data_IF_436787583326
#
_entry.id   IF_436787583326
#
_cell.length_a   1.000
_cell.length_b   1.000
_cell.length_c   1.000
_cell.angle_alpha   90.00
_cell.angle_beta   90.00
_cell.angle_gamma   90.00
#
_symmetry.space_group_name_H-M   'P 1'
#
loop_
_entity.id
_entity.type
_entity.pdbx_description
1 polymer ?
#
# COMPACT_ATOMS: atom_id res chain seq x y z
N UNK A 1 7.53 -6.54 22.85
CA UNK A 1 7.85 -5.82 24.27
C UNK A 1 8.08 -4.70 22.76
N UNK A 2 7.41 -3.05 23.55
CA UNK A 2 8.17 -2.09 22.70
C UNK A 2 9.16 -1.73 22.45
N UNK A 3 9.40 -1.48 21.51
CA UNK A 3 11.07 -0.91 20.80
C UNK A 3 10.76 0.48 20.33
N UNK A 4 11.25 1.10 20.51
CA UNK A 4 11.58 2.66 19.78
C UNK A 4 12.45 2.69 19.05
N UNK A 5 11.61 2.19 17.45
CA UNK A 5 12.11 1.83 15.82
C UNK A 5 11.99 2.91 15.03
N UNK A 6 12.89 3.51 14.15
CA UNK A 6 12.31 4.17 12.97
C UNK A 6 11.56 3.14 12.27
N UNK A 7 10.89 3.67 11.56
CA UNK A 7 10.01 2.51 10.73
C UNK A 7 10.80 2.08 9.82
N UNK A 8 11.93 2.92 9.17
CA UNK A 8 12.56 1.41 8.23
C UNK A 8 13.21 0.76 8.97
N UNK A 9 13.94 0.93 9.91
CA UNK A 9 14.49 -0.80 10.96
C UNK A 9 13.18 -1.10 11.49
N UNK A 10 12.25 -1.26 11.81
CA UNK A 10 11.28 -1.87 12.06
C UNK A 10 10.81 -2.82 11.19
N UNK A 11 10.47 -2.45 9.61
CA UNK A 11 10.32 -2.91 8.38
C UNK A 11 11.50 -4.09 8.35
N UNK A 12 12.85 -3.43 8.43
CA UNK A 12 13.64 -4.71 8.16
C UNK A 12 14.38 -5.67 9.07
N UNK A 13 13.45 -5.61 10.73
CA UNK A 13 13.38 -6.66 11.59
C UNK A 13 11.85 -7.45 11.10
N UNK A 14 10.87 -6.77 10.34
CA UNK A 14 9.84 -7.48 10.04
C UNK A 14 10.17 -8.41 9.02
N UNK A 15 10.49 -8.16 7.85
CA UNK A 15 11.49 -8.79 7.02
C UNK A 15 12.15 -9.83 7.28
N UNK A 16 13.24 -9.61 8.07
CA UNK A 16 14.13 -10.72 8.70
C UNK A 16 13.19 -11.39 9.54
N UNK A 17 12.24 -11.53 10.12
CA UNK A 17 11.09 -12.63 11.06
C UNK A 17 10.86 -13.28 9.99
N UNK A 18 10.21 -12.53 8.87
CA UNK A 18 10.02 -13.58 7.68
C UNK A 18 10.73 -14.16 7.18
N UNK A 19 12.06 -14.03 7.10
CA UNK A 19 13.20 -15.48 6.56
C UNK A 19 12.95 -15.17 5.16
N UNK A 20 13.37 -13.97 4.42
CA UNK A 20 13.65 -14.13 2.92
C UNK A 20 15.13 -15.43 2.85
N UNK A 21 15.08 -15.54 1.17
CA UNK A 21 15.71 -16.50 1.06
C UNK A 21 16.87 -15.08 0.14
N UNK A 22 16.78 -14.22 -0.49
CA UNK A 22 16.90 -13.72 -1.25
C UNK A 22 16.33 -12.40 -1.41
N UNK A 23 17.34 -11.50 -0.75
CA UNK A 23 17.52 -9.75 -0.68
C UNK A 23 18.23 -9.21 -2.07
N UNK A 24 17.00 -8.44 -3.05
CA UNK A 24 17.73 -7.86 -4.17
C UNK A 24 17.38 -6.41 -4.13
N UNK A 25 17.94 -5.09 -4.05
CA UNK A 25 17.91 -3.59 -4.05
C UNK A 25 18.94 -2.64 -5.24
N UNK A 26 18.26 -1.58 -5.36
CA UNK A 26 18.93 -0.45 -5.60
C UNK A 26 18.35 0.88 -4.51
N UNK A 27 19.31 1.09 -4.11
CA UNK A 27 19.40 2.02 -3.09
C UNK A 27 18.68 3.61 -3.49
N UNK A 28 17.26 4.41 -3.26
CA UNK A 28 16.39 5.38 -3.53
C UNK A 28 16.27 5.58 -2.12
N UNK A 29 15.79 7.01 -1.95
CA UNK A 29 15.32 7.88 -0.80
C UNK A 29 13.79 7.55 -0.97
N UNK A 30 13.15 7.48 -0.34
CA UNK A 30 13.46 7.23 1.50
C UNK A 30 13.80 5.47 1.84
N UNK A 31 13.32 4.77 0.54
CA UNK A 31 13.64 3.67 1.20
C UNK A 31 15.27 3.13 1.34
N UNK A 32 15.99 3.79 1.21
CA UNK A 32 17.70 3.25 1.38
C UNK A 32 17.60 2.73 2.72
N UNK A 33 17.50 3.18 3.56
CA UNK A 33 17.23 2.86 5.14
C UNK A 33 16.84 1.58 5.68
N UNK A 34 15.97 0.84 4.92
CA UNK A 34 15.30 -0.36 4.95
C UNK A 34 16.87 -1.42 4.41
N UNK A 35 17.03 -1.31 3.60
CA UNK A 35 18.10 -2.51 2.69
C UNK A 35 19.26 -2.01 3.13
N UNK A 36 20.05 -0.88 4.07
CA UNK A 36 21.01 -0.51 4.91
C UNK A 36 21.01 -1.71 6.33
N UNK A 37 19.06 -1.71 6.48
CA UNK A 37 19.45 -2.53 8.08
C UNK A 37 19.25 -3.71 7.69
N UNK A 38 18.53 -4.10 6.74
CA UNK A 38 19.04 -5.73 6.19
C UNK A 38 20.25 -5.93 5.96
N UNK A 39 21.29 -5.24 5.24
CA UNK A 39 22.32 -5.41 5.00
C UNK A 39 23.35 -5.66 6.77
N UNK A 40 22.72 -4.91 7.19
CA UNK A 40 23.11 -4.86 8.73
C UNK A 40 22.95 -6.19 9.27
N UNK A 41 21.59 -6.47 9.58
CA UNK A 41 21.44 -7.66 10.28
C UNK A 41 21.67 -9.06 9.71
N UNK A 42 22.04 -9.01 8.32
CA UNK A 42 23.08 -9.86 7.59
C UNK A 42 24.09 -10.25 8.25
N UNK A 43 25.05 -9.13 8.21
CA UNK A 43 26.61 -9.01 8.41
C UNK A 43 26.61 -9.33 10.15
N UNK A 44 25.54 -9.02 10.71
CA UNK A 44 25.31 -9.61 12.03
C UNK A 44 25.15 -10.67 12.04
N UNK A 45 24.84 -11.53 11.37
CA UNK A 45 24.13 -12.75 11.22
C UNK A 45 22.92 -13.26 11.77
N UNK A 46 22.10 -11.95 11.88
CA UNK A 46 20.78 -12.04 12.40
C UNK A 46 19.83 -12.53 10.97
N UNK A 47 20.07 -12.42 10.15
CA UNK A 47 19.39 -12.74 8.81
C UNK A 47 20.06 -13.76 7.57
N UNK A 48 20.23 -14.98 7.72
CA UNK A 48 20.54 -15.62 6.43
C UNK A 48 20.02 -15.86 4.98
N UNK A 49 20.31 -15.05 4.39
CA UNK A 49 19.97 -14.13 3.06
C UNK A 49 21.27 -13.88 2.15
N UNK A 50 20.65 -14.47 0.95
CA UNK A 50 21.57 -14.22 -0.25
C UNK A 50 21.24 -12.87 -0.39
N UNK A 51 22.27 -11.33 -0.34
CA UNK A 51 21.93 -10.23 -0.69
C UNK A 51 22.53 -9.53 -1.97
N UNK A 52 21.94 -9.18 -3.05
CA UNK A 52 22.38 -9.12 -3.94
C UNK A 52 22.38 -7.11 -4.17
N UNK A 53 23.73 -6.76 -4.58
CA UNK A 53 23.85 -5.32 -5.00
C UNK A 53 23.09 -5.03 -6.52
N UNK A 54 22.10 -4.78 -7.07
CA UNK A 54 22.14 -4.32 -8.37
C UNK A 54 22.79 -3.08 -8.96
N UNK A 55 22.45 -2.78 -10.53
CA UNK A 55 23.02 -1.32 -10.61
C UNK A 55 21.89 -0.46 -11.17
N UNK A 56 20.41 -1.28 -10.81
CA UNK A 56 18.98 -0.82 -11.16
C UNK A 56 18.19 -1.03 -10.55
N UNK A 57 16.95 -0.63 -10.41
CA UNK A 57 15.60 -0.78 -9.59
C UNK A 57 14.98 -2.06 -10.18
N UNK A 58 15.18 -1.63 -12.17
CA UNK A 58 15.06 -2.67 -13.34
C UNK A 58 15.22 -4.27 -12.82
N UNK A 59 16.96 -4.00 -12.62
CA UNK A 59 17.74 -5.08 -11.79
C UNK A 59 16.98 -5.92 -10.76
N UNK A 60 16.91 -4.99 -9.62
CA UNK A 60 16.15 -5.19 -8.32
C UNK A 60 15.37 -6.55 -8.75
N UNK A 61 14.42 -6.05 -9.39
CA UNK A 61 13.14 -6.82 -9.62
C UNK A 61 13.36 -7.94 -10.44
N UNK A 62 14.34 -7.63 -11.31
CA UNK A 62 14.52 -8.95 -12.36
C UNK A 62 15.37 -10.44 -11.50
N UNK A 63 15.98 -9.66 -10.49
CA UNK A 63 16.62 -10.88 -9.63
C UNK A 63 15.41 -11.62 -8.65
N UNK A 64 14.45 -10.69 -7.90
CA UNK A 64 13.83 -11.21 -7.18
C UNK A 64 12.66 -12.34 -7.78
N UNK A 65 12.36 -11.51 -9.41
CA UNK A 65 11.90 -12.66 -9.97
C UNK A 65 12.14 -13.96 -10.30
N UNK A 66 13.64 -13.88 -10.41
CA UNK A 66 14.22 -14.88 -10.82
C UNK A 66 14.42 -16.08 -9.64
N UNK A 67 14.66 -15.57 -8.54
CA UNK A 67 14.87 -15.78 -7.29
C UNK A 67 13.51 -16.77 -6.63
N UNK A 68 12.38 -15.97 -6.27
CA UNK A 68 10.96 -16.28 -6.57
C UNK A 68 10.75 -17.52 -7.93
N UNK A 69 10.71 -17.26 -8.72
CA UNK A 69 10.66 -18.13 -9.80
C UNK A 69 11.38 -19.48 -9.79
N UNK A 70 12.53 -19.40 -9.11
CA UNK A 70 13.25 -20.98 -8.81
C UNK A 70 12.90 -21.88 -7.52
N UNK A 71 11.42 -20.71 -6.53
CA UNK A 71 11.09 -20.98 -5.36
C UNK A 71 11.77 -20.74 -4.13
N UNK A 72 12.75 -19.76 -3.94
CA UNK A 72 13.20 -18.59 -2.98
C UNK A 72 12.10 -18.05 -2.57
N UNK A 73 11.63 -17.47 -1.72
CA UNK A 73 11.14 -16.43 -0.63
C UNK A 73 12.06 -15.40 -1.21
N UNK A 74 11.80 -14.32 -2.09
CA UNK A 74 12.08 -12.96 -2.01
C UNK A 74 11.55 -11.90 -1.38
N UNK A 75 12.36 -10.41 -1.88
CA UNK A 75 12.35 -9.40 -0.95
C UNK A 75 12.77 -8.10 -1.87
N UNK A 76 11.93 -7.51 -1.73
CA UNK A 76 13.05 -5.85 -2.68
C UNK A 76 12.21 -5.01 -1.74
N UNK A 77 12.56 -3.58 -2.16
CA UNK A 77 12.19 -2.14 -1.73
C UNK A 77 12.45 -1.29 -2.85
N UNK A 78 11.57 -0.22 -2.55
CA UNK A 78 11.57 1.18 -3.83
C UNK A 78 10.71 1.81 -3.23
N UNK A 79 11.48 3.01 -4.23
CA UNK A 79 9.90 4.31 -4.06
C UNK A 79 10.51 5.26 -5.41
N UNK A 80 9.26 6.00 -5.60
CA UNK A 80 9.06 6.78 -7.16
C UNK A 80 9.79 6.36 -8.07
N UNK A 81 11.03 6.89 -8.72
CA UNK A 81 11.07 6.74 -10.11
C UNK A 81 12.24 5.19 -10.15
N UNK A 82 12.52 4.54 -8.75
CA UNK A 82 12.62 3.46 -8.75
C UNK A 82 11.72 2.80 -9.15
N UNK A 83 10.36 2.30 -8.99
CA UNK A 83 8.95 1.76 -9.14
C UNK A 83 9.14 2.14 -10.41
N UNK A 84 8.97 2.79 -10.97
CA UNK A 84 9.03 3.45 -12.04
C UNK A 84 9.65 2.06 -13.11
N UNK A 85 11.22 2.47 -13.04
CA UNK A 85 11.86 1.48 -13.75
C UNK A 85 12.24 0.47 -13.58
N UNK A 86 11.16 -0.39 -11.90
CA UNK A 86 10.55 -1.57 -11.78
C UNK A 86 9.49 -2.18 -12.78
N UNK A 87 8.64 -0.98 -13.41
CA UNK A 87 7.03 -1.14 -14.19
C UNK A 87 6.72 -2.90 -14.91
N UNK A 88 7.65 -2.45 -15.68
CA UNK A 88 7.81 -3.71 -16.66
C UNK A 88 7.86 -4.92 -16.26
N UNK A 89 8.82 -5.18 -14.71
CA UNK A 89 9.22 -6.06 -14.51
C UNK A 89 8.24 -6.91 -13.72
N UNK A 90 7.61 -5.63 -13.00
CA UNK A 90 6.15 -5.92 -12.06
C UNK A 90 5.34 -5.90 -12.40
N UNK A 91 4.64 -6.06 -13.62
CA UNK A 91 3.48 -6.56 -14.91
C UNK A 91 4.08 -7.87 -14.93
N UNK A 92 5.04 -8.50 -15.26
CA UNK A 92 5.36 -9.94 -15.45
C UNK A 92 5.75 -10.79 -14.47
N UNK A 93 6.02 -10.15 -13.20
CA UNK A 93 5.92 -11.17 -11.93
C UNK A 93 4.56 -11.55 -11.63
N UNK A 94 3.73 -10.23 -11.94
CA UNK A 94 1.89 -10.65 -11.43
C UNK A 94 1.45 -11.48 -12.47
N UNK A 95 1.46 -11.07 -14.20
CA UNK A 95 1.22 -11.85 -14.86
C UNK A 95 1.83 -13.25 -14.99
N UNK A 96 3.12 -13.90 -14.34
CA UNK A 96 3.18 -14.94 -14.20
C UNK A 96 2.98 -15.66 -12.66
N UNK A 97 2.45 -14.99 -11.55
CA UNK A 97 1.79 -15.40 -10.63
C UNK A 97 2.90 -15.47 -9.70
N UNK A 98 3.75 -14.46 -9.84
CA UNK A 98 5.03 -15.21 -9.27
C UNK A 98 4.64 -14.18 -7.52
N UNK A 99 4.85 -15.01 -6.27
CA UNK A 99 4.45 -14.79 -5.07
C UNK A 99 5.62 -14.07 -4.63
N UNK A 100 5.52 -13.27 -3.63
CA UNK A 100 7.21 -12.32 -3.31
C UNK A 100 6.17 -10.81 -2.82
N UNK A 101 7.46 -10.15 -1.73
CA UNK A 101 6.83 -8.97 -1.26
C UNK A 101 7.57 -7.58 -1.60
N UNK A 102 7.06 -6.84 -2.18
CA UNK A 102 7.80 -5.45 -2.20
C UNK A 102 7.55 -4.38 -1.41
N UNK A 103 8.49 -3.66 -0.84
CA UNK A 103 7.77 -2.37 0.07
C UNK A 103 8.00 -1.26 -0.73
N UNK A 104 7.61 -0.38 -0.47
CA UNK A 104 7.04 0.76 -1.79
C UNK A 104 7.23 1.88 -0.77
N UNK A 105 8.20 2.67 -0.64
CA UNK A 105 8.21 3.59 0.64
C UNK A 105 7.83 4.67 -0.60
N UNK A 106 6.61 5.01 -0.32
CA UNK A 106 5.86 5.62 -1.33
C UNK A 106 6.60 7.29 -1.16
N UNK A 107 6.89 7.76 -2.22
CA UNK A 107 7.63 8.98 -2.54
C UNK A 107 7.41 9.66 -3.88
N UNK A 108 6.62 10.48 -4.15
CA UNK A 108 6.73 12.02 -5.34
C UNK A 108 7.33 11.39 -6.55
N UNK A 109 6.84 11.20 -7.68
CA UNK A 109 6.86 11.07 -9.07
C UNK A 109 7.89 12.38 -9.34
N UNK A 110 9.43 12.55 -9.87
CA UNK A 110 9.54 14.02 -10.85
C UNK A 110 8.91 14.18 -11.86
N UNK A 111 8.44 15.49 -12.81
CA UNK A 111 9.23 16.75 -12.38
C UNK A 111 8.06 17.92 -11.79
N UNK A 112 8.46 18.71 -10.54
CA UNK A 112 10.10 18.86 -10.24
C UNK A 112 10.23 17.55 -9.30
N UNK A 113 12.00 17.19 -9.23
CA UNK A 113 12.24 16.41 -8.25
C UNK A 113 11.48 16.52 -6.51
N UNK A 114 11.16 15.46 -6.12
CA UNK A 114 10.39 15.80 -4.81
C UNK A 114 11.08 14.28 -4.37
N UNK A 115 11.46 14.22 -2.76
CA UNK A 115 12.13 13.33 -2.30
C UNK A 115 11.26 12.88 -0.89
N UNK A 116 9.93 13.49 -0.75
CA UNK A 116 9.35 13.04 0.19
C UNK A 116 7.75 12.58 0.07
N UNK A 117 7.25 12.49 0.54
CA UNK A 117 5.74 11.35 0.35
C UNK A 117 4.97 12.54 -0.48
N UNK A 118 4.33 11.08 -1.94
CA UNK A 118 3.01 11.21 -1.87
C UNK A 118 2.91 9.63 -2.42
N UNK A 119 1.77 9.23 -2.85
CA UNK A 119 1.63 7.86 -3.28
C UNK A 119 1.56 8.03 -4.61
N UNK A 120 2.24 8.74 -5.65
CA UNK A 120 1.67 9.22 -7.22
C UNK A 120 2.72 7.53 -7.81
N UNK A 121 3.95 7.60 -7.08
CA UNK A 121 4.71 5.80 -7.15
C UNK A 121 4.21 4.64 -7.54
N UNK A 122 3.34 4.23 -6.32
CA UNK A 122 2.60 3.30 -6.51
C UNK A 122 1.35 3.28 -7.30
N UNK A 123 0.63 4.20 -7.15
CA UNK A 123 -0.67 4.55 -7.96
C UNK A 123 -0.34 4.60 -9.54
N UNK A 124 1.03 5.20 -9.95
CA UNK A 124 1.40 4.31 -11.17
C UNK A 124 1.45 3.19 -12.02
N UNK A 125 1.68 2.40 -11.14
CA UNK A 125 1.59 1.09 -11.21
C UNK A 125 0.42 0.05 -10.63
N UNK A 126 -0.60 0.78 -10.42
CA UNK A 126 -1.81 0.28 -9.78
C UNK A 126 -2.22 -1.16 -10.70
N UNK A 127 -2.02 -1.01 -11.80
CA UNK A 127 -3.11 -1.82 -12.90
C UNK A 127 -1.04 -3.31 -13.10
N UNK A 128 -0.61 -3.12 -12.51
CA UNK A 128 0.24 -4.17 -12.44
C UNK A 128 -0.37 -5.11 -11.97
N UNK A 129 -1.34 -5.64 -11.55
CA UNK A 129 -1.85 -7.04 -10.90
C UNK A 129 -0.92 -7.38 -9.35
N UNK A 130 -0.51 -6.30 -8.85
CA UNK A 130 0.00 -6.44 -7.60
C UNK A 130 -1.21 -6.03 -6.31
N UNK A 131 -1.40 -6.49 -5.36
CA UNK A 131 -1.99 -6.19 -4.25
C UNK A 131 -1.24 -5.29 -3.76
N UNK A 132 -1.97 -4.26 -3.37
CA UNK A 132 -1.25 -3.04 -2.26
C UNK A 132 -2.20 -2.84 -1.21
N UNK A 133 -1.27 -2.76 -0.38
CA UNK A 133 -1.84 -2.83 1.32
C UNK A 133 -0.75 -1.14 1.39
N UNK A 134 -1.54 -0.18 1.99
CA UNK A 134 -1.33 0.80 2.61
C UNK A 134 -1.32 0.99 3.98
N UNK A 135 -0.22 1.36 4.87
CA UNK A 135 0.12 1.21 6.17
C UNK A 135 -0.76 2.47 6.79
N UNK A 136 -1.32 2.83 8.14
CA UNK A 136 -1.10 4.25 8.55
C UNK A 136 0.01 4.54 9.97
N UNK A 137 0.68 3.80 10.29
CA UNK A 137 2.00 3.84 11.34
C UNK A 137 3.09 2.53 10.81
N UNK A 138 3.80 2.54 11.78
CA UNK A 138 4.99 1.62 11.99
C UNK A 138 4.32 0.27 12.20
N UNK A 139 3.33 0.10 13.14
CA UNK A 139 3.52 -0.91 13.92
C UNK A 139 2.50 -1.79 12.85
N UNK A 140 1.41 -1.29 12.14
CA UNK A 140 0.71 -1.78 11.45
C UNK A 140 1.64 -2.09 9.99
N UNK A 141 2.68 -1.38 9.30
CA UNK A 141 3.38 -1.81 8.60
C UNK A 141 4.38 -2.84 8.93
N UNK A 142 4.83 -2.70 10.21
CA UNK A 142 5.40 -4.70 10.59
C UNK A 142 3.90 -5.96 10.48
N UNK A 143 3.03 -5.38 10.92
CA UNK A 143 2.36 -6.29 11.20
C UNK A 143 2.13 -7.10 9.20
N UNK A 144 1.54 -5.57 8.43
CA UNK A 144 1.20 -5.75 7.35
C UNK A 144 2.13 -6.72 6.36
N UNK A 145 3.82 -6.06 6.93
CA UNK A 145 4.46 -6.69 6.29
C UNK A 145 4.46 -8.99 5.99
N UNK A 146 4.52 -9.19 7.65
CA UNK A 146 4.03 -10.59 7.68
C UNK A 146 2.74 -11.12 7.38
N UNK A 147 1.97 -10.24 6.96
CA UNK A 147 0.55 -10.69 6.67
C UNK A 147 0.76 -10.84 5.27
N UNK A 148 1.67 -9.61 4.51
CA UNK A 148 2.07 -9.77 2.79
C UNK A 148 2.76 -11.03 2.33
N UNK A 149 3.53 -12.14 3.37
CA UNK A 149 3.85 -12.86 2.57
C UNK A 149 3.45 -14.07 2.81
N UNK A 150 2.38 -13.87 3.81
CA UNK A 150 0.89 -15.51 3.68
C UNK A 150 0.09 -15.27 2.75
N UNK A 151 -0.18 -13.18 2.45
CA UNK A 151 -1.15 -13.16 1.37
C UNK A 151 -0.45 -14.03 0.37
N UNK A 152 0.50 -13.45 -0.38
CA UNK A 152 1.46 -14.11 -1.43
C UNK A 152 1.70 -14.75 -1.80
N UNK A 153 1.67 -16.10 -0.67
CA UNK A 153 2.28 -17.59 -0.67
C UNK A 153 0.83 -18.24 -1.06
N UNK A 154 -0.50 -17.97 -0.81
CA UNK A 154 -1.52 -18.46 -0.81
C UNK A 154 -2.23 -18.00 -1.64
N UNK A 155 -1.93 -17.15 -2.10
CA UNK A 155 -2.41 -16.38 -3.55
C UNK A 155 -2.04 -16.53 -5.04
N UNK A 156 -0.67 -16.66 -4.60
CA UNK A 156 0.14 -16.55 -5.42
C UNK A 156 -0.01 -15.39 -6.49
N UNK A 157 0.00 -14.24 -5.36
CA UNK A 157 -0.05 -12.79 -6.53
C UNK A 157 1.31 -12.25 -5.59
N UNK A 158 1.55 -11.66 -6.42
CA UNK A 158 2.51 -10.80 -5.17
C UNK A 158 2.36 -9.07 -4.30
N UNK A 159 2.93 -8.64 -3.53
CA UNK A 159 1.96 -8.20 -2.35
C UNK A 159 2.95 -6.96 -2.60
N UNK A 160 2.47 -5.87 -2.68
CA UNK A 160 3.29 -4.24 -2.39
C UNK A 160 2.89 -3.65 -0.92
N UNK A 161 3.73 -3.23 -0.34
CA UNK A 161 3.66 -3.22 1.61
C UNK A 161 3.74 -1.24 0.91
N UNK A 162 2.55 -0.75 1.19
CA UNK A 162 2.99 0.98 0.77
C UNK A 162 3.05 1.41 2.05
N UNK A 163 3.72 2.38 2.12
CA UNK A 163 4.39 2.75 3.51
C UNK A 163 4.27 4.25 2.96
N UNK A 164 4.01 5.20 3.78
CA UNK A 164 4.16 6.91 3.28
C UNK A 164 5.66 7.54 3.79
N UNK A 165 6.47 7.95 2.76
CA UNK A 165 8.21 7.94 2.99
C UNK A 165 8.26 9.02 3.62
N UNK A 166 9.25 9.45 4.96
CA UNK A 166 9.44 10.30 5.47
C UNK A 166 8.37 9.86 6.71
N UNK A 167 7.16 10.21 6.53
CA UNK A 167 6.03 9.81 7.76
C UNK A 167 6.12 8.98 8.37
N UNK A 168 6.14 7.59 7.81
CA UNK A 168 6.52 6.55 8.64
C UNK A 168 7.99 6.18 8.42
N UNK A 169 8.51 5.79 7.65
CA UNK A 169 9.73 5.62 6.86
C UNK A 169 10.99 5.83 8.07
N UNK A 170 10.61 7.67 8.47
CA UNK A 170 11.68 8.29 9.18
C UNK A 170 11.47 8.61 10.69
N UNK A 171 9.94 7.83 10.60
CA UNK A 171 9.53 8.36 12.29
C UNK A 171 10.02 7.50 13.10
N UNK A 172 10.53 7.54 14.58
CA UNK A 172 10.78 6.99 15.28
C UNK A 172 9.56 6.59 16.44
N UNK A 173 8.63 5.44 16.18
CA UNK A 173 7.28 5.35 16.91
C UNK A 173 7.55 3.77 17.97
N UNK A 174 7.09 3.49 19.29
CA UNK A 174 7.22 2.50 19.58
C UNK A 174 6.43 1.33 18.87
N UNK A 175 7.25 0.38 18.37
CA UNK A 175 6.76 -0.83 17.69
C UNK A 175 6.64 -2.01 18.29
N UNK A 176 6.18 -2.69 18.60
CA UNK A 176 5.90 -4.34 18.82
C UNK A 176 6.67 -5.26 17.97
N UNK A 177 7.53 -6.34 18.14
CA UNK A 177 8.58 -7.01 16.95
C UNK A 177 8.62 -8.14 17.79
N UNK A 178 7.34 -8.84 16.23
CA UNK A 178 7.00 -10.02 16.61
C UNK A 178 8.29 -11.34 16.96
N UNK A 179 7.88 -12.49 18.36
CA UNK A 179 9.01 -13.12 18.17
C UNK A 179 9.38 -13.93 16.93
N UNK A 180 10.27 -14.91 16.89
CA UNK A 180 10.50 -15.81 15.32
C UNK A 180 9.38 -16.80 15.47
N UNK A 181 9.36 -17.09 16.92
CA UNK A 181 8.34 -18.19 16.63
C UNK A 181 7.08 -17.90 16.52
N UNK A 182 6.47 -16.92 16.57
CA UNK A 182 5.20 -16.63 16.63
C UNK A 182 5.37 -16.58 14.93
N UNK A 183 5.88 -15.50 14.08
CA UNK A 183 6.07 -15.63 13.10
C UNK A 183 6.37 -17.18 11.98
N UNK A 184 6.92 -17.98 12.99
CA UNK A 184 7.47 -19.15 12.19
C UNK A 184 5.85 -20.06 12.07
N UNK A 185 4.98 -19.69 13.57
CA UNK A 185 3.68 -20.35 13.51
C UNK A 185 2.24 -19.90 12.39
N UNK A 186 2.38 -18.52 12.14
CA UNK A 186 2.04 -17.87 10.99
C UNK A 186 1.72 -17.81 9.69
N UNK A 187 3.48 -17.92 9.57
CA UNK A 187 4.34 -17.89 8.58
C UNK A 187 4.85 -19.04 8.08
N UNK A 188 4.54 -20.69 7.45
CA UNK A 188 5.13 -21.89 7.65
C UNK A 188 5.86 -21.34 6.51
N UNK A 189 7.27 -22.68 6.69
CA UNK A 189 7.92 -22.62 4.96
C UNK A 189 7.42 -22.40 3.93
N UNK A 190 8.03 -21.45 2.67
CA UNK A 190 7.61 -21.54 1.98
C UNK A 190 7.38 -22.29 0.73
N UNK A 191 6.78 -22.67 -0.03
CA UNK A 191 6.60 -23.64 -0.89
C UNK A 191 5.76 -22.93 -2.30
N UNK A 192 6.54 -23.03 -3.63
CA UNK A 192 6.07 -22.68 -4.38
C UNK A 192 5.75 -23.83 -5.55
N UNK A 193 4.25 -24.29 -5.70
CA UNK A 193 4.35 -25.30 -6.48
C UNK A 193 4.34 -25.09 -7.75
N UNK A 194 4.77 -23.86 -8.61
CA UNK A 194 4.95 -23.72 -9.70
C UNK A 194 6.45 -22.94 -9.83
N UNK A 195 7.24 -23.57 -8.93
CA UNK A 195 8.93 -22.71 -8.70
C UNK A 195 9.81 -23.82 -10.36
N UNK A 196 10.66 -23.51 -11.25
CA UNK A 196 11.48 -24.43 -12.03
C UNK A 196 12.01 -25.07 -11.23
N UNK A 197 12.16 -25.93 -11.77
CA UNK A 197 13.10 -27.44 -11.56
C UNK A 197 13.84 -28.09 -12.12
N UNK A 198 14.56 -28.15 -12.27
CA UNK A 198 15.97 -28.82 -13.96
C UNK A 198 15.56 -30.17 -13.80
N UNK A 199 14.81 -30.83 -12.61
CA UNK A 199 14.28 -32.18 -12.24
C UNK A 199 13.04 -32.73 -12.98
N UNK A 200 12.11 -31.33 -13.14
CA UNK A 200 10.76 -31.27 -13.19
C UNK A 200 10.73 -29.76 -14.17
N UNK A 201 10.69 -29.68 -15.12
CA UNK A 201 11.13 -28.59 -16.24
C UNK A 201 10.03 -28.26 -16.03
N UNK A 202 9.79 -26.60 -16.45
CA UNK A 202 8.94 -25.91 -16.52
C UNK A 202 8.71 -25.14 -17.44
N UNK A 203 8.05 -24.22 -18.16
CA UNK A 203 8.15 -22.66 -18.67
C UNK A 203 7.10 -21.83 -18.27
N UNK A 204 8.13 -20.79 -17.69
CA UNK A 204 6.99 -19.45 -17.09
C UNK A 204 7.25 -18.20 -17.78
N UNK A 205 6.13 -17.64 -18.40
CA UNK A 205 6.52 -16.19 -19.22
C UNK A 205 6.05 -16.51 -20.65
N UNK A 206 5.88 -17.64 -21.04
CA UNK A 206 6.17 -18.39 -22.38
C UNK A 206 5.27 -17.02 -23.24
N UNK A 207 6.00 -16.47 -24.63
CA UNK A 207 4.72 -16.20 -25.34
C UNK A 207 3.24 -17.00 -25.93
N UNK A 208 2.15 -16.51 -25.56
CA UNK A 208 0.80 -17.33 -25.60
C UNK A 208 0.22 -16.57 -26.77
N UNK A 209 -0.59 -16.90 -27.65
CA UNK A 209 -1.24 -16.52 -28.50
C UNK A 209 -3.16 -16.17 -28.17
N UNK A 210 -3.71 -15.56 -29.13
CA UNK A 210 -4.93 -14.89 -28.72
C UNK A 210 -5.80 -15.83 -28.53
N UNK A 211 -5.70 -17.69 -28.82
CA UNK A 211 -6.19 -18.35 -28.71
C UNK A 211 -6.76 -18.85 -26.63
N UNK A 212 -5.20 -18.23 -26.01
CA UNK A 212 -5.30 -18.69 -24.63
C UNK A 212 -5.11 -17.37 -23.95
N UNK A 213 -4.54 -16.58 -24.26
CA UNK A 213 -4.27 -15.00 -23.61
C UNK A 213 -5.48 -14.85 -22.53
N UNK A 214 -6.69 -14.23 -23.37
CA UNK A 214 -7.84 -13.99 -22.33
C UNK A 214 -7.70 -15.05 -21.29
N UNK A 215 -7.89 -16.39 -21.29
CA UNK A 215 -7.60 -17.12 -20.28
C UNK A 215 -6.46 -16.83 -19.51
N UNK A 216 -5.65 -17.24 -19.47
CA UNK A 216 -4.44 -16.49 -18.86
C UNK A 216 -4.77 -15.39 -17.60
N UNK A 217 -5.51 -13.77 -18.34
CA UNK A 217 -5.98 -12.94 -17.62
C UNK A 217 -6.90 -13.16 -17.07
N UNK A 218 -7.90 -13.65 -17.15
CA UNK A 218 -9.26 -14.49 -16.67
C UNK A 218 -8.48 -15.14 -15.12
N UNK A 219 -7.81 -15.59 -15.00
CA UNK A 219 -7.33 -16.86 -14.23
C UNK A 219 -6.36 -16.03 -13.51
N UNK A 220 -5.55 -14.80 -13.86
CA UNK A 220 -5.04 -13.71 -13.40
C UNK A 220 -6.12 -12.78 -12.37
N UNK A 221 -7.17 -12.42 -12.79
CA UNK A 221 -8.28 -11.49 -12.18
C UNK A 221 -8.73 -12.85 -10.98
N UNK A 222 -9.25 -13.73 -11.35
CA UNK A 222 -9.87 -14.72 -10.68
C UNK A 222 -8.92 -14.90 -9.02
N UNK A 223 -7.60 -14.96 -9.09
CA UNK A 223 -7.24 -14.81 -8.18
C UNK A 223 -6.76 -13.39 -7.28
N UNK A 224 -7.00 -12.51 -8.34
CA UNK A 224 -7.19 -11.35 -7.73
C UNK A 224 -8.30 -11.19 -6.99
N UNK A 225 -9.54 -11.62 -7.45
CA UNK A 225 -10.37 -12.14 -6.78
C UNK A 225 -10.65 -12.40 -5.40
N UNK A 226 -10.11 -13.45 -5.31
CA UNK A 226 -9.56 -14.69 -4.34
C UNK A 226 -9.09 -13.81 -3.20
N UNK A 227 -7.96 -13.48 -3.73
CA UNK A 227 -7.13 -12.14 -2.24
C UNK A 227 -8.25 -12.00 -1.17
N UNK A 228 -9.00 -11.01 -2.26
CA UNK A 228 -9.79 -10.14 -1.09
C UNK A 228 -10.32 -10.80 0.20
N UNK A 229 -10.72 -12.27 0.40
CA UNK A 229 -10.93 -13.54 1.57
C UNK A 229 -9.34 -13.61 1.69
N UNK A 230 -8.45 -13.65 1.64
CA UNK A 230 -7.07 -14.00 1.98
C UNK A 230 -7.05 -12.67 2.59
N UNK A 231 -6.97 -11.70 2.20
CA UNK A 231 -6.78 -10.56 3.07
C UNK A 231 -6.94 -10.22 4.46
N UNK A 232 -8.56 -10.58 4.11
CA UNK A 232 -9.35 -10.44 5.57
C UNK A 232 -9.11 -11.50 6.14
N UNK A 233 -8.47 -12.70 5.95
CA UNK A 233 -8.42 -13.94 6.95
C UNK A 233 -7.06 -13.72 7.90
N UNK A 234 -6.49 -13.35 6.95
CA UNK A 234 -4.61 -13.10 7.04
C UNK A 234 -4.65 -12.13 8.42
N UNK A 235 -5.58 -11.33 8.21
CA UNK A 235 -5.60 -9.92 9.35
C UNK A 235 -6.15 -10.38 10.67
N UNK A 236 -7.87 -11.18 10.72
CA UNK A 236 -8.10 -11.58 11.01
C UNK A 236 -7.21 -12.73 12.22
N UNK A 237 -6.31 -13.77 11.23
CA UNK A 237 -5.91 -14.84 12.28
C UNK A 237 -4.66 -14.08 13.02
N UNK A 238 -4.31 -13.25 12.61
CA UNK A 238 -2.78 -12.26 12.89
C UNK A 238 -3.58 -11.71 14.34
N UNK A 239 -5.03 -10.81 14.28
CA UNK A 239 -5.29 -10.51 15.07
C UNK A 239 -6.08 -11.56 16.32
N UNK A 240 -6.06 -12.83 15.97
CA UNK A 240 -6.04 -13.90 17.11
C UNK A 240 -4.78 -14.73 17.76
N UNK A 241 -3.68 -14.15 16.88
CA UNK A 241 -2.81 -14.31 17.09
C UNK A 241 -1.72 -13.65 18.33
N UNK A 242 -1.70 -12.56 17.71
CA UNK A 242 -1.34 -11.62 18.38
C UNK A 242 -2.42 -9.96 19.11
N UNK A 243 -3.66 -10.12 19.39
CA UNK A 243 -4.50 -9.28 19.69
C UNK A 243 -4.21 -7.80 18.91
N UNK A 244 -3.40 -8.15 17.88
CA UNK A 244 -3.88 -6.57 17.04
C UNK A 244 -3.93 -7.18 15.18
N UNK A 245 -5.17 -5.84 15.49
CA UNK A 245 -5.78 -5.89 13.49
C UNK A 245 -5.02 -4.81 13.44
N UNK A 246 -4.85 -4.65 11.59
CA UNK A 246 -4.09 -3.78 10.79
C UNK A 246 -4.88 -3.66 9.58
N UNK A 247 -6.54 -4.29 9.82
CA UNK A 247 -7.74 -2.93 9.18
C UNK A 247 -8.47 -3.99 8.04
N UNK A 248 -8.35 -5.24 7.67
CA UNK A 248 -8.40 -6.42 6.69
C UNK A 248 -8.14 -4.78 5.43
N UNK A 249 -9.06 -4.84 4.30
CA UNK A 249 -9.34 -4.43 3.04
C UNK A 249 -9.85 -2.65 3.60
N UNK A 250 -10.50 -2.70 4.45
CA UNK A 250 -10.62 -1.14 4.75
C UNK A 250 -10.73 -1.54 6.64
N UNK A 251 -11.30 -0.15 7.28
CA UNK A 251 -11.86 0.20 8.56
C UNK A 251 -12.29 1.54 8.50
N UNK A 252 -13.20 1.38 9.12
CA UNK A 252 -14.65 2.65 9.80
C UNK A 252 -14.53 2.63 11.11
N UNK A 253 -14.21 3.98 11.57
CA UNK A 253 -14.58 4.48 13.40
C UNK A 253 -14.90 5.53 13.13
N UNK A 254 -15.90 6.38 14.01
CA UNK A 254 -16.68 7.25 14.34
C UNK A 254 -18.19 6.97 15.03
N UNK A 255 -18.89 7.69 14.90
CA UNK A 255 -20.58 7.74 15.42
C UNK A 255 -21.26 7.37 14.42
N UNK A 256 -22.10 6.02 15.17
CA UNK A 256 -22.95 5.01 13.67
C UNK A 256 -23.77 6.04 13.12
N UNK A 257 -24.55 6.60 13.89
CA UNK A 257 -24.93 7.66 13.43
C UNK A 257 -24.98 9.02 12.48
N UNK A 258 -23.82 8.89 12.10
CA UNK A 258 -23.07 9.90 11.68
C UNK A 258 -23.14 9.89 10.18
N UNK A 259 -23.85 10.60 9.28
CA UNK A 259 -24.19 11.24 8.05
C UNK A 259 -22.73 11.78 7.24
N UNK A 260 -21.70 12.08 7.88
CA UNK A 260 -20.31 12.27 6.64
C UNK A 260 -19.26 11.67 6.72
N UNK A 261 -19.04 10.80 5.67
CA UNK A 261 -18.08 9.90 5.50
C UNK A 261 -16.36 11.13 5.29
N UNK A 262 -15.25 10.63 5.85
CA UNK A 262 -13.96 11.11 5.16
C UNK A 262 -13.16 9.90 4.90
N UNK A 263 -13.03 9.65 3.70
CA UNK A 263 -12.17 7.88 3.74
C UNK A 263 -10.71 8.54 3.24
N UNK A 264 -9.64 7.86 3.59
CA UNK A 264 -8.18 8.49 3.16
C UNK A 264 -7.93 6.95 2.99
N UNK A 265 -6.20 7.25 2.38
CA UNK A 265 -5.51 6.33 2.71
C UNK A 265 -4.08 6.74 3.02
N UNK A 266 -3.29 5.75 3.65
CA UNK A 266 -2.14 5.73 4.59
C UNK A 266 -1.84 6.19 5.64
N UNK A 267 -0.82 7.19 6.11
CA UNK A 267 -0.83 7.79 7.53
C UNK A 267 -1.88 8.48 7.42
N UNK A 268 -2.18 9.62 6.55
CA UNK A 268 -3.12 10.74 6.84
C UNK A 268 -4.01 10.34 7.68
N UNK A 269 -4.55 9.12 7.88
CA UNK A 269 -6.01 9.12 8.95
C UNK A 269 -5.92 9.45 10.05
N UNK A 270 -3.87 8.55 10.97
CA UNK A 270 -3.91 9.40 12.23
C UNK A 270 -3.95 10.66 12.26
N UNK A 271 -3.61 11.07 11.16
CA UNK A 271 -4.01 13.08 11.52
C UNK A 271 -5.77 13.64 11.96
N UNK A 272 -6.87 12.88 10.54
CA UNK A 272 -7.58 13.11 11.14
C UNK A 272 -8.60 12.59 12.29
N UNK A 273 -7.73 11.44 12.72
CA UNK A 273 -8.31 10.92 14.45
C UNK A 273 -8.01 11.72 15.07
N UNK A 274 -6.95 12.29 15.39
CA UNK A 274 -6.37 13.01 16.72
C UNK A 274 -7.41 15.08 16.37
N UNK A 275 -7.60 15.12 14.72
CA UNK A 275 -8.18 16.08 14.50
C UNK A 275 -9.33 16.17 14.81
N UNK A 276 -10.25 14.75 14.57
CA UNK A 276 -11.35 14.95 14.99
C UNK A 276 -11.62 14.48 16.49
N UNK A 277 -10.69 14.44 17.47
CA UNK A 277 -10.39 14.51 18.97
C UNK A 277 -10.74 15.90 19.35
N UNK A 278 -9.57 16.64 19.02
CA UNK A 278 -9.31 17.80 19.27
C UNK A 278 -10.49 19.11 18.29
N UNK A 279 -11.06 18.68 17.52
CA UNK A 279 -12.46 19.70 17.20
C UNK A 279 -13.86 18.86 17.06
N UNK A 280 -14.24 18.76 18.42
CA UNK A 280 -15.05 17.98 18.82
C UNK A 280 -16.35 18.38 18.49
N UNK A 281 -16.38 19.70 18.25
CA UNK A 281 -18.02 20.52 18.01
C UNK A 281 -18.27 20.51 16.41
N UNK A 282 -17.15 20.11 15.31
CA UNK A 282 -17.72 20.02 14.22
C UNK A 282 -18.23 18.66 14.12
N UNK A 283 -19.09 18.88 12.33
CA UNK A 283 -20.12 17.61 11.96
C UNK A 283 -19.42 16.58 12.57
N UNK A 284 -20.06 15.61 13.23
CA UNK A 284 -19.72 14.22 12.97
C UNK A 284 -19.97 13.12 11.89
N UNK A 285 -18.33 12.74 11.81
CA UNK A 285 -17.68 11.86 10.64
C UNK A 285 -17.55 10.65 11.05
N UNK A 286 -17.57 9.83 10.40
CA UNK A 286 -17.02 8.74 10.11
C UNK A 286 -15.36 8.63 9.15
N UNK A 287 -14.50 8.17 10.08
CA UNK A 287 -13.27 8.06 9.46
C UNK A 287 -13.25 7.03 8.58
N UNK A 288 -12.89 6.96 7.29
CA UNK A 288 -12.65 5.49 6.27
C UNK A 288 -11.23 5.02 5.77
N UNK A 289 -10.79 4.31 6.70
CA UNK A 289 -9.20 4.51 6.17
C UNK A 289 -9.29 2.88 5.32
N UNK A 290 -8.68 3.42 4.10
CA UNK A 290 -8.86 2.46 2.82
C UNK A 290 -7.28 1.83 2.78
N UNK A 291 -7.48 0.56 3.43
CA UNK A 291 -5.81 -0.25 3.65
C UNK A 291 -5.71 -1.04 2.34
N UNK A 292 -6.79 -1.84 1.44
CA UNK A 292 -6.61 -2.54 0.41
C UNK A 292 -7.03 -1.45 -0.97
N UNK A 293 -5.88 -1.01 -1.91
CA UNK A 293 -6.80 -0.41 -2.82
C UNK A 293 -6.74 -1.35 -4.43
N UNK A 294 -6.15 -2.73 -4.01
CA UNK A 294 -6.04 -3.45 -4.99
C UNK A 294 -5.98 -4.85 -4.02
N UNK A 295 -6.73 -5.82 -4.20
CA UNK A 295 -7.74 -5.79 -5.20
C UNK A 295 -8.99 -4.42 -4.34
N UNK A 296 -9.57 -4.00 -5.17
CA UNK A 296 -10.06 -2.76 -4.53
C UNK A 296 -11.73 -3.10 -4.03
N UNK A 297 -11.97 -3.14 -2.64
CA UNK A 297 -13.10 -3.54 -1.98
C UNK A 297 -14.78 -3.11 -2.04
N UNK A 298 -14.74 -2.70 -3.45
CA UNK A 298 -15.92 -2.17 -3.59
C UNK A 298 -17.40 -2.54 -2.77
N UNK A 299 -17.24 -3.54 -2.65
CA UNK A 299 -18.27 -4.41 -1.29
C UNK A 299 -18.54 -3.78 -0.39
N UNK A 300 -17.49 -3.60 0.45
CA UNK A 300 -17.15 -3.23 1.51
C UNK A 300 -17.33 -1.76 1.68
N UNK A 301 -16.79 -1.26 1.08
CA UNK A 301 -16.86 0.11 0.43
C UNK A 301 -18.37 1.05 0.80
N UNK A 302 -19.48 -0.03 -0.29
CA UNK A 302 -20.79 0.42 0.00
C UNK A 302 -20.90 0.29 0.65
N UNK A 303 -20.82 -0.04 2.02
CA UNK A 303 -21.15 -1.41 3.16
C UNK A 303 -20.96 0.21 3.80
N UNK A 304 -20.01 0.03 4.00
CA UNK A 304 -19.12 1.51 5.22
C UNK A 304 -20.14 3.23 4.83
N UNK A 305 -20.32 3.33 3.49
CA UNK A 305 -20.48 4.59 2.90
C UNK A 305 -22.47 4.28 3.35
N UNK A 306 -22.97 3.22 3.70
CA UNK A 306 -24.62 3.48 3.80
C UNK A 306 -24.95 4.59 4.96
N UNK A 307 -26.39 5.38 4.30
CA UNK A 307 -26.85 6.33 5.23
C UNK A 307 -26.12 7.57 5.34
N UNK A 308 -24.71 7.55 4.38
CA UNK A 308 -23.66 9.08 4.52
C UNK A 308 -24.61 10.06 3.03
N UNK A 309 -24.91 11.19 3.46
CA UNK A 309 -25.30 12.04 2.81
C UNK A 309 -23.98 12.71 2.21
N UNK A 310 -22.82 13.12 2.84
CA UNK A 310 -21.50 13.29 2.03
C UNK A 310 -20.45 12.46 2.18
N UNK A 311 -19.38 12.69 1.73
CA UNK A 311 -18.45 11.90 1.62
C UNK A 311 -16.99 12.51 0.91
N UNK A 312 -16.55 12.99 2.10
CA UNK A 312 -14.79 13.21 1.54
C UNK A 312 -14.17 12.76 0.60
N UNK A 313 -13.19 12.64 -0.02
CA UNK A 313 -12.38 11.56 -0.41
C UNK A 313 -11.14 12.21 -0.39
N UNK A 314 -10.00 12.11 0.58
CA UNK A 314 -8.77 12.29 0.76
C UNK A 314 -7.61 11.45 0.28
N UNK A 315 -6.73 11.73 -0.72
CA UNK A 315 -5.89 10.94 -1.51
C UNK A 315 -4.32 11.99 -1.04
N UNK A 316 -3.54 11.52 -1.44
CA UNK A 316 -1.96 11.95 -1.47
C UNK A 316 -1.26 11.60 -3.09
N UNK A 317 -2.31 11.71 -4.08
CA UNK A 317 -2.03 11.58 -5.46
C UNK A 317 -2.88 11.98 -6.44
N UNK A 318 -2.66 12.36 -7.26
CA UNK A 318 -4.04 12.86 -8.54
C UNK A 318 -3.51 12.30 -10.21
N UNK A 319 -4.49 12.44 -10.91
CA UNK A 319 -4.32 12.62 -12.35
C UNK A 319 -4.50 13.83 -13.16
N UNK A 320 -3.33 14.23 -13.47
CA UNK A 320 -4.17 15.48 -14.09
C UNK A 320 -4.74 15.42 -15.27
N UNK A 321 -5.73 16.55 -15.18
CA UNK A 321 -6.40 16.33 -16.25
C UNK A 321 -7.80 16.07 -15.73
N UNK A 322 -7.96 14.77 -15.02
CA UNK A 322 -9.27 14.44 -14.38
C UNK A 322 -9.34 14.86 -12.91
N UNK A 323 -8.64 14.67 -11.92
CA UNK A 323 -8.54 14.89 -10.58
C UNK A 323 -7.91 13.33 -9.82
N UNK A 324 -8.64 12.94 -8.35
CA UNK A 324 -8.48 11.91 -7.56
C UNK A 324 -8.26 10.59 -8.32
N UNK A 325 -7.55 10.01 -7.91
CA UNK A 325 -7.29 8.32 -8.36
C UNK A 325 -8.35 7.85 -7.38
N UNK A 326 -7.77 7.70 -6.24
CA UNK A 326 -8.86 7.23 -5.62
C UNK A 326 -10.50 7.16 -5.52
N UNK A 327 -10.43 9.01 -5.59
CA UNK A 327 -11.64 9.58 -5.69
C UNK A 327 -12.53 9.02 -7.00
N UNK A 328 -12.21 8.91 -7.91
CA UNK A 328 -12.41 8.39 -8.63
C UNK A 328 -13.60 6.57 -8.50
N UNK A 329 -12.34 6.37 -8.23
CA UNK A 329 -12.93 4.72 -8.20
C UNK A 329 -13.91 4.80 -7.26
N UNK A 330 -13.90 5.19 -6.12
CA UNK A 330 -14.82 5.37 -4.91
C UNK A 330 -15.98 5.55 -5.34
N UNK A 331 -16.01 6.79 -6.17
CA UNK A 331 -17.19 6.74 -6.94
C UNK A 331 -18.06 5.88 -7.76
N UNK A 332 -17.01 5.57 -8.84
CA UNK A 332 -17.23 4.03 -9.24
C UNK A 332 -17.94 3.05 -8.69
N UNK A 333 -16.82 2.54 -7.48
CA UNK A 333 -17.86 1.64 -7.03
C UNK A 333 -19.18 1.75 -5.92
N UNK A 334 -19.14 2.78 -5.82
CA UNK A 334 -20.38 3.57 -4.82
C UNK A 334 -21.61 3.10 -6.41
N UNK A 335 -21.15 4.36 -7.41
CA UNK A 335 -22.47 4.16 -8.19
C UNK A 335 -22.72 2.71 -8.76
N UNK A 336 -21.81 1.46 -9.07
CA UNK A 336 -22.17 0.19 -9.34
C UNK A 336 -23.24 -0.60 -8.11
N UNK A 337 -23.69 0.23 -7.25
CA UNK A 337 -24.53 -0.36 -6.15
C UNK A 337 -25.82 -0.06 -6.32
N UNK A 338 -27.30 -0.43 -5.62
CA UNK A 338 -28.51 0.23 -5.51
C UNK A 338 -28.94 1.53 -4.56
N UNK A 339 -27.60 1.64 -3.28
CA UNK A 339 -28.11 2.37 -2.55
C UNK A 339 -28.06 4.25 -3.81
N UNK A 340 -28.47 4.94 -2.38
CA UNK A 340 -28.41 6.53 -2.89
C UNK A 340 -26.56 6.89 -2.44
N UNK A 341 -26.22 7.14 -3.17
CA UNK A 341 -24.78 7.82 -3.34
C UNK A 341 -24.67 9.06 -2.58
N UNK A 342 -24.00 9.04 -1.36
CA UNK A 342 -23.47 10.87 -0.68
C UNK A 342 -22.98 11.43 -1.98
N UNK A 343 -22.95 12.87 -1.56
CA UNK A 343 -22.33 13.99 -2.47
C UNK A 343 -21.10 13.45 -2.37
N UNK A 344 -20.08 13.53 -3.01
CA UNK A 344 -18.82 12.77 -2.93
C UNK A 344 -17.77 14.14 -3.41
N UNK A 345 -17.28 14.62 -2.35
CA UNK A 345 -16.09 15.86 -2.87
C UNK A 345 -14.59 14.72 -2.49
N UNK A 346 -13.60 15.42 -3.48
CA UNK A 346 -12.29 14.97 -3.67
C UNK A 346 -11.08 15.67 -3.12
N UNK A 347 -10.35 15.58 -2.60
CA UNK A 347 -9.14 16.67 -2.06
C UNK A 347 -7.73 15.74 -1.90
N UNK A 348 -7.31 16.24 -2.65
CA UNK A 348 -5.41 15.71 -2.98
C UNK A 348 -4.93 16.97 -2.15
N UNK A 349 -4.01 16.30 -1.05
CA UNK A 349 -3.81 16.98 -0.08
C UNK A 349 -1.88 16.11 0.01
N UNK A 350 -1.19 17.61 1.17
CA UNK A 350 -0.06 16.61 1.09
C UNK A 350 0.90 16.40 0.20
N UNK A 351 0.62 16.86 -0.98
CA UNK A 351 1.73 16.16 -2.19
C UNK A 351 3.46 16.54 -1.79
N UNK A 352 4.01 15.66 -2.02
CA UNK A 352 5.64 15.90 -2.34
C UNK A 352 5.57 16.68 -0.81
N UNK A 353 5.09 15.99 0.19
CA UNK A 353 5.60 16.29 1.80
C UNK A 353 5.00 17.13 2.50
N UNK A 354 4.06 17.71 1.77
CA UNK A 354 3.64 19.25 2.53
C UNK A 354 2.76 18.75 3.78
N UNK A 355 2.79 19.48 4.82
CA UNK A 355 2.47 19.24 5.92
C UNK A 355 0.57 18.76 6.19
N UNK A 356 0.35 17.98 6.88
CA UNK A 356 -1.67 17.87 7.11
C UNK A 356 -1.58 18.32 8.24
N UNK A 357 -1.49 19.78 8.96
CA UNK A 357 -2.27 19.91 9.97
C UNK A 357 -3.44 19.99 10.60
N UNK A 358 -3.72 19.14 11.37
CA UNK A 358 -5.02 18.99 12.18
C UNK A 358 -6.12 20.19 11.89
N UNK A 359 -5.85 21.39 12.07
CA UNK A 359 -6.96 22.41 10.97
C UNK A 359 -7.59 22.20 10.11
N UNK A 360 -6.74 21.11 8.82
CA UNK A 360 -7.09 20.92 7.31
C UNK A 360 -8.66 20.37 8.09
N UNK A 361 -8.91 19.32 9.06
CA UNK A 361 -10.19 18.93 9.30
C UNK A 361 -11.58 19.63 9.31
N UNK A 362 -11.51 20.99 10.15
CA UNK A 362 -12.59 21.56 9.90
C UNK A 362 -12.51 22.08 8.67
N UNK A 363 -11.56 22.90 8.06
CA UNK A 363 -11.89 23.28 6.53
C UNK A 363 -12.44 22.02 5.31
N UNK A 364 -12.13 20.81 5.61
CA UNK A 364 -12.72 19.85 4.85
C UNK A 364 -13.80 19.97 4.95
N UNK A 365 -14.37 20.30 6.11
CA UNK A 365 -16.00 20.09 6.52
C UNK A 365 -16.51 21.23 6.15
N UNK A 366 -16.04 21.99 6.23
CA UNK A 366 -16.86 23.30 5.84
C UNK A 366 -16.68 23.83 4.43
N UNK A 367 -15.48 23.15 3.89
CA UNK A 367 -15.33 23.22 2.10
C UNK A 367 -16.70 22.57 1.64
N UNK A 368 -17.83 21.72 2.04
CA UNK A 368 -18.98 21.21 1.84
C UNK A 368 -19.99 22.22 1.49
N UNK A 369 -20.04 23.62 1.86
CA UNK A 369 -20.94 24.10 1.47
C UNK A 369 -20.75 25.04 0.76
N UNK A 370 -19.81 24.73 -0.13
CA UNK A 370 -19.77 25.58 -1.44
C UNK A 370 -19.53 24.25 -2.47
N UNK A 371 -19.05 23.22 -1.94
CA UNK A 371 -18.77 22.06 -3.41
C UNK A 371 -20.66 20.87 -3.75
N UNK A 372 -19.55 21.22 -5.21
CA UNK A 372 -20.93 19.59 -5.47
C UNK A 372 -20.13 18.70 -5.45
N UNK A 373 -21.10 17.77 -6.05
CA UNK A 373 -21.29 16.21 -6.19
C UNK A 373 -19.66 15.92 -7.04
N UNK A 374 -18.87 15.30 -7.20
CA UNK A 374 -18.18 15.00 -7.89
C UNK A 374 -16.58 16.30 -7.77
N UNK A 375 -16.77 17.38 -7.52
CA UNK A 375 -16.11 18.57 -6.72
C UNK A 375 -14.58 18.11 -6.39
N UNK A 376 -13.50 18.44 -7.22
CA UNK A 376 -11.80 18.32 -6.87
C UNK A 376 -11.13 19.43 -6.55
N UNK A 377 -10.37 19.53 -5.89
CA UNK A 377 -9.24 20.34 -5.82
C UNK A 377 -8.32 19.69 -5.09
N UNK A 378 -7.01 20.29 -5.68
CA UNK A 378 -5.64 20.31 -4.51
C UNK A 378 -5.90 21.20 -3.81
N UNK A 379 -6.36 20.81 -2.42
CA UNK A 379 -7.03 21.59 -1.52
C UNK A 379 -6.04 22.63 -0.67
N UNK A 380 -4.28 22.12 -0.49
CA UNK A 380 -3.72 22.65 0.13
C UNK A 380 -2.87 23.73 -0.70
N UNK A 381 -3.56 23.77 -1.75
CA UNK A 381 -2.44 24.79 -2.90
C UNK A 381 -2.55 26.03 -2.64
N UNK A 382 -1.11 26.70 -2.97
CA UNK A 382 -0.80 28.43 -2.60
C UNK A 382 -0.49 28.99 -3.93
N UNK A 383 -1.59 29.50 -4.57
CA UNK A 383 -1.14 29.65 -6.16
C UNK A 383 -0.51 30.86 -5.91
N UNK A 384 -0.60 31.69 -5.08
CA UNK A 384 0.75 32.95 -4.96
C UNK A 384 2.20 32.47 -5.08
N UNK A 385 2.52 30.94 -5.24
CA UNK A 385 3.85 30.62 -5.01
C UNK A 385 4.01 30.07 -6.65
N UNK A 386 3.16 30.18 -7.70
CA UNK A 386 3.34 29.75 -8.84
C UNK A 386 3.41 31.55 -9.77
N UNK A 387 4.39 30.92 -10.78
CA UNK A 387 4.69 32.47 -11.23
C UNK A 387 3.17 32.44 -12.19
N UNK A 388 2.96 33.92 -12.80
CA UNK A 388 1.65 34.40 -13.55
C UNK A 388 1.52 33.13 -13.97
N UNK A 389 2.23 33.18 -15.04
CA UNK A 389 2.57 32.72 -16.18
C UNK A 389 1.73 31.07 -16.41
N UNK A 390 1.72 30.33 -14.70
CA UNK A 390 1.42 29.37 -14.10
C UNK A 390 0.50 28.83 -13.27
N UNK A 391 -0.22 30.35 -13.31
CA UNK A 391 -1.71 29.92 -12.37
C UNK A 391 -2.69 30.55 -13.78
#
# INVERSE_FOLDING_TARGET
MLEALEGSMAIAKAVTRCRPEVVAAYPITPQTHIVENISKLVADGQLKTELVSVESEFSAASVVLGAAAAGARAYTASSSQGILLMAEVLFNISGMRIPMVLTCANRAIGAPINIWNDQSDSMAVRDSGWIQLYCADNQEAVDTTIQAYRITERTELPVMVCMDGFVLTHTFEPVDIPEQDLVDSYLPKFEFKRALDPMSPKSLGTMVGPDFFPEIRHSHHQAMMYSVDEIEAADADWQNLTGRKSGGLLSVDGPEDADLGILCIGSAINTLHAAREEFPDQRPAKLIKLRCYRPFPAAKLREACQGLKDLIVVERAFSPGLGGIVGTEVRAALAAGDEPMPRIVNYTIGLGGRDIPIELYPQLIESLDDAHDGAFKIFDVELEKLAEEDR
#
